data_IF_679882481926
#
_entry.id   IF_679882481926
#
_cell.length_a   1.000
_cell.length_b   1.000
_cell.length_c   1.000
_cell.angle_alpha   90.00
_cell.angle_beta   90.00
_cell.angle_gamma   90.00
#
_symmetry.space_group_name_H-M   'P 1'
#
loop_
_entity.id
_entity.type
_entity.pdbx_description
1 polymer ?
#
# COMPACT_ATOMS: atom_id res chain seq x y z
N UNK A 1 11.11 1.82 1.18
CA UNK A 1 12.75 2.27 0.93
C UNK A 1 13.98 1.25 1.88
N UNK A 2 13.45 1.97 3.05
CA UNK A 2 14.79 1.69 4.11
C UNK A 2 15.10 -0.20 3.97
N UNK A 3 14.08 -0.68 4.20
CA UNK A 3 13.88 -2.10 4.77
C UNK A 3 14.43 -2.98 2.97
N UNK A 4 13.99 -2.46 1.85
CA UNK A 4 14.60 -2.87 0.89
C UNK A 4 16.19 -2.73 0.84
N UNK A 5 16.66 -1.67 0.72
CA UNK A 5 18.27 -1.44 1.22
C UNK A 5 19.02 -2.02 2.03
N UNK A 6 18.17 -2.41 3.17
CA UNK A 6 18.75 -3.34 3.90
C UNK A 6 18.11 -4.54 3.70
N UNK A 7 17.33 -5.30 3.12
CA UNK A 7 17.51 -6.96 2.92
C UNK A 7 18.35 -6.85 1.96
N UNK A 8 18.56 -6.14 0.56
CA UNK A 8 19.63 -5.92 -0.34
C UNK A 8 20.86 -6.00 0.23
N UNK A 9 21.61 -4.92 1.01
CA UNK A 9 22.52 -5.31 1.69
C UNK A 9 22.95 -6.54 2.73
N UNK A 10 22.17 -6.53 3.66
CA UNK A 10 22.05 -8.27 3.91
C UNK A 10 22.45 -9.26 3.04
N UNK A 11 21.58 -10.15 1.62
CA UNK A 11 21.53 -10.74 0.91
C UNK A 11 23.13 -10.51 0.48
N UNK A 12 23.90 -9.38 0.03
CA UNK A 12 24.84 -9.50 -0.70
C UNK A 12 25.97 -9.18 0.40
N UNK A 13 26.11 -9.41 2.16
CA UNK A 13 26.88 -9.84 2.86
C UNK A 13 26.85 -11.51 3.07
N UNK A 14 25.78 -12.08 2.57
CA UNK A 14 25.71 -13.18 2.33
C UNK A 14 24.82 -13.93 3.92
N UNK A 15 24.06 -13.07 3.97
CA UNK A 15 23.24 -13.04 5.53
C UNK A 15 22.04 -12.98 5.28
N UNK A 16 21.09 -13.62 5.49
CA UNK A 16 19.96 -14.30 5.33
C UNK A 16 19.11 -13.15 5.77
N UNK A 17 18.23 -12.25 4.87
CA UNK A 17 17.24 -11.13 5.19
C UNK A 17 16.16 -11.43 6.03
N UNK A 18 16.10 -12.79 5.87
CA UNK A 18 14.50 -13.48 6.25
C UNK A 18 14.90 -13.82 8.17
N UNK A 19 15.97 -13.86 8.37
CA UNK A 19 16.38 -14.41 9.82
C UNK A 19 16.18 -13.31 10.74
N UNK A 20 15.55 -13.19 11.39
CA UNK A 20 15.35 -12.11 12.60
C UNK A 20 14.38 -11.02 12.43
N UNK A 21 13.41 -11.12 11.69
CA UNK A 21 11.71 -10.62 11.14
C UNK A 21 12.17 -9.29 10.34
N UNK A 22 13.70 -9.40 9.45
CA UNK A 22 14.00 -7.79 9.21
C UNK A 22 13.64 -7.58 8.01
N UNK A 23 13.15 -8.27 7.08
CA UNK A 23 12.75 -8.91 5.83
C UNK A 23 11.42 -9.84 5.40
N UNK A 24 10.47 -9.02 5.18
CA UNK A 24 8.95 -9.39 5.11
C UNK A 24 8.56 -9.80 3.85
N UNK A 25 9.28 -9.31 2.46
CA UNK A 25 8.78 -9.48 1.28
C UNK A 25 8.80 -11.34 1.19
N UNK A 26 8.33 -11.18 -0.53
CA UNK A 26 9.05 -12.50 -1.16
C UNK A 26 10.46 -12.57 -1.69
N UNK A 27 10.67 -14.32 -1.62
CA UNK A 27 12.01 -13.85 -1.80
C UNK A 27 12.49 -13.58 -3.46
N UNK A 28 11.20 -13.80 -4.28
CA UNK A 28 11.63 -13.38 -5.62
C UNK A 28 11.33 -11.99 -5.47
N UNK A 29 10.68 -11.51 -4.76
CA UNK A 29 11.14 -9.61 -4.69
C UNK A 29 12.40 -9.32 -5.09
N UNK A 30 12.73 -9.63 -3.60
CA UNK A 30 14.24 -9.38 -3.26
C UNK A 30 15.13 -9.72 -4.62
N UNK A 31 15.18 -11.06 -5.20
CA UNK A 31 16.09 -11.52 -6.22
C UNK A 31 15.38 -10.18 -7.58
N UNK A 32 14.67 -9.71 -7.56
CA UNK A 32 14.25 -9.01 -8.83
C UNK A 32 14.97 -7.48 -8.63
N UNK A 33 14.62 -6.69 -7.48
CA UNK A 33 15.45 -5.78 -7.05
C UNK A 33 16.85 -5.54 -6.93
N UNK A 34 17.52 -6.57 -6.71
CA UNK A 34 18.98 -7.36 -6.70
C UNK A 34 19.48 -7.25 -8.20
N UNK A 35 18.60 -7.91 -8.94
CA UNK A 35 18.86 -7.48 -10.42
C UNK A 35 18.76 -6.47 -11.17
N UNK A 36 17.15 -5.26 -10.60
CA UNK A 36 17.83 -4.49 -11.23
C UNK A 36 18.18 -3.07 -11.02
N UNK A 37 19.01 -3.51 -9.14
CA UNK A 37 20.13 -2.98 -8.50
C UNK A 37 21.43 -3.00 -9.32
N UNK A 38 21.65 -4.32 -10.02
CA UNK A 38 23.32 -4.55 -10.43
C UNK A 38 23.00 -4.07 -11.79
N UNK A 39 21.52 -3.94 -12.80
CA UNK A 39 21.81 -3.28 -14.06
C UNK A 39 21.43 -1.82 -14.31
N UNK A 40 20.54 -1.53 -13.23
CA UNK A 40 20.16 0.21 -13.25
C UNK A 40 19.73 0.06 -11.84
N UNK A 41 20.69 0.53 -11.36
CA UNK A 41 20.53 1.54 -9.91
C UNK A 41 20.13 2.80 -9.50
N UNK A 42 20.46 3.37 -10.44
CA UNK A 42 20.11 4.71 -11.17
C UNK A 42 18.37 4.81 -11.35
N UNK A 43 17.79 3.60 -11.75
CA UNK A 43 16.55 3.62 -12.02
C UNK A 43 15.69 3.52 -11.24
N UNK A 44 15.80 2.54 -10.11
CA UNK A 44 15.62 2.16 -9.09
C UNK A 44 14.92 3.32 -7.88
N UNK A 45 15.46 4.13 -7.75
CA UNK A 45 14.04 5.37 -6.86
C UNK A 45 13.37 6.38 -7.54
N UNK A 46 13.55 5.86 -9.14
CA UNK A 46 12.60 6.65 -10.02
C UNK A 46 11.04 5.88 -9.85
N UNK A 47 11.28 4.49 -10.27
CA UNK A 47 10.50 3.27 -10.23
C UNK A 47 9.94 3.70 -9.13
N UNK A 48 10.26 3.71 -7.88
CA UNK A 48 9.73 3.80 -6.41
C UNK A 48 8.62 5.40 -6.62
N UNK A 49 9.00 6.38 -6.57
CA UNK A 49 8.28 7.46 -6.58
C UNK A 49 7.34 7.43 -8.17
N UNK A 50 7.49 6.46 -9.06
CA UNK A 50 6.21 6.51 -9.99
C UNK A 50 4.98 5.60 -9.31
N UNK A 51 5.18 4.62 -8.82
CA UNK A 51 4.66 3.30 -8.03
C UNK A 51 4.10 4.15 -6.96
N UNK A 52 4.33 4.89 -5.88
CA UNK A 52 4.30 5.79 -5.05
C UNK A 52 2.83 6.44 -5.70
N UNK A 53 3.07 7.15 -6.55
CA UNK A 53 2.20 8.27 -7.46
C UNK A 53 1.04 7.73 -8.01
N UNK A 54 1.63 6.37 -8.39
CA UNK A 54 0.24 5.64 -9.09
C UNK A 54 -0.67 5.17 -7.91
N UNK A 55 -0.10 4.42 -6.66
CA UNK A 55 -0.70 3.82 -5.69
C UNK A 55 -1.64 4.74 -5.03
N UNK A 56 -1.18 6.23 -5.01
CA UNK A 56 -1.65 6.99 -4.53
C UNK A 56 -2.73 7.65 -5.13
N UNK A 57 -2.89 7.78 -6.29
CA UNK A 57 -3.62 8.01 -7.08
C UNK A 57 -5.16 7.02 -7.35
N UNK A 58 -4.38 5.67 -7.26
CA UNK A 58 -5.75 4.09 -7.19
C UNK A 58 -6.25 4.39 -5.84
N UNK A 59 -5.77 4.58 -4.82
CA UNK A 59 -6.09 4.61 -3.52
C UNK A 59 -6.88 5.87 -3.32
N UNK A 60 -6.61 7.21 -3.66
CA UNK A 60 -7.41 8.15 -3.23
C UNK A 60 -8.64 8.12 -4.73
N UNK A 61 -9.04 7.15 -5.59
CA UNK A 61 -10.15 7.13 -6.37
C UNK A 61 -11.03 5.92 -6.00
N UNK A 62 -10.09 4.98 -5.27
CA UNK A 62 -10.54 4.15 -4.16
C UNK A 62 -11.41 4.43 -3.27
N UNK A 63 -11.27 5.48 -2.56
CA UNK A 63 -11.50 5.91 -1.32
C UNK A 63 -12.81 6.72 -1.71
N UNK A 64 -12.52 7.70 -2.69
CA UNK A 64 -13.86 8.64 -3.26
C UNK A 64 -15.15 7.30 -3.72
N UNK A 65 -15.11 6.58 -4.30
CA UNK A 65 -15.97 5.70 -5.05
C UNK A 65 -16.58 5.07 -3.48
N UNK A 66 -15.30 4.31 -3.07
CA UNK A 66 -16.08 3.60 -1.18
C UNK A 66 -16.83 4.80 -0.81
N UNK A 67 -16.11 5.89 -0.09
CA UNK A 67 -17.09 6.85 0.47
C UNK A 67 -18.80 6.86 -0.56
N UNK A 68 -18.73 7.37 -1.29
CA UNK A 68 -19.84 7.25 -2.77
C UNK A 68 -20.87 6.38 -2.40
N UNK A 69 -20.22 5.21 -2.44
CA UNK A 69 -21.02 3.81 -2.19
C UNK A 69 -21.84 3.70 -0.67
N UNK A 70 -21.18 3.85 0.21
CA UNK A 70 -21.12 4.06 1.73
C UNK A 70 -22.34 4.88 2.32
N UNK A 71 -22.69 5.67 1.15
CA UNK A 71 -23.50 7.02 1.49
C UNK A 71 -24.65 6.09 0.80
N UNK A 72 -24.54 5.66 -0.65
CA UNK A 72 -25.81 5.39 -0.86
C UNK A 72 -26.44 3.76 -0.36
N UNK A 73 -25.61 3.46 0.09
CA UNK A 73 -25.77 2.56 1.19
C UNK A 73 -26.90 3.05 2.97
N UNK A 74 -26.13 3.70 3.15
CA UNK A 74 -26.86 4.35 4.25
C UNK A 74 -28.20 5.63 3.90
N UNK A 75 -28.51 5.55 2.56
CA UNK A 75 -29.58 6.31 2.33
C UNK A 75 -30.87 4.95 2.11
N UNK A 76 -30.26 3.98 1.20
CA UNK A 76 -31.42 3.37 1.43
C UNK A 76 -31.35 2.10 2.94
N UNK A 77 -30.54 2.48 3.69
CA UNK A 77 -30.68 1.84 5.09
C UNK A 77 -31.45 2.79 6.07
N UNK A 78 -31.56 3.97 5.64
CA UNK A 78 -32.40 5.10 6.10
C UNK A 78 -33.93 5.11 6.68
N UNK A 79 -34.45 4.09 6.21
CA UNK A 79 -35.89 3.87 6.21
C UNK A 79 -36.14 2.76 7.56
N UNK A 80 -34.98 2.04 7.70
CA UNK A 80 -34.88 0.08 8.56
C UNK A 80 -34.00 1.72 9.90
N UNK A 81 -34.00 2.71 10.35
CA UNK A 81 -33.34 3.60 11.31
C UNK A 81 -34.39 4.06 12.37
N UNK A 82 -33.83 3.36 13.82
CA UNK A 82 -34.67 4.19 14.93
C UNK A 82 -34.73 5.66 14.91
N UNK A 83 -36.33 5.81 15.09
CA UNK A 83 -36.57 7.24 14.91
C UNK A 83 -36.08 8.26 15.99
N UNK A 84 -34.75 7.83 16.77
CA UNK A 84 -33.96 8.26 17.98
C UNK A 84 -32.79 8.40 17.29
N UNK A 85 -32.20 8.40 16.16
CA UNK A 85 -30.90 8.29 15.57
C UNK A 85 -30.60 9.51 15.34
N UNK A 86 -29.40 9.79 16.14
CA UNK A 86 -28.53 11.31 16.26
C UNK A 86 -28.20 11.44 14.63
N UNK A 87 -28.75 12.72 13.95
CA UNK A 87 -28.46 12.99 12.54
C UNK A 87 -27.15 13.20 12.68
N UNK A 88 -26.06 14.35 13.26
CA UNK A 88 -24.47 14.30 13.23
C UNK A 88 -23.88 12.86 13.66
N UNK A 89 -24.52 11.59 13.03
CA UNK A 89 -23.77 10.34 13.09
C UNK A 89 -23.99 9.79 11.09
N UNK A 90 -24.41 10.55 10.73
CA UNK A 90 -24.93 10.32 9.52
C UNK A 90 -24.00 10.83 8.44
N UNK A 91 -23.16 10.10 7.42
CA UNK A 91 -22.17 10.19 6.62
C UNK A 91 -22.80 11.85 6.12
N UNK A 92 -21.88 12.76 5.73
CA UNK A 92 -23.02 13.93 5.16
C UNK A 92 -21.93 14.04 3.47
#
# INVERSE_FOLDING_TARGET
MLLVTEGLFLKRNDISPYEGDVFHQTPLMLNFLDWIEGNYSQVLPGLFVVFDVLLAILIGRAAVETGRFMLLLQQKSKPHYHKNVDESLLLK
#
